data_IF_188432985232
#
_entry.id   IF_188432985232
#
_cell.length_a   1.000
_cell.length_b   1.000
_cell.length_c   1.000
_cell.angle_alpha   90.00
_cell.angle_beta   90.00
_cell.angle_gamma   90.00
#
_symmetry.space_group_name_H-M   'P 1'
#
loop_
_entity.id
_entity.type
_entity.pdbx_description
1 polymer ?
#
# COMPACT_ATOMS: atom_id res chain seq x y z
N UNK A 1 15.82 -10.35 -8.20
CA UNK A 1 14.92 -9.83 -7.37
C UNK A 1 15.21 -9.49 -5.99
N UNK A 2 15.06 -8.20 -5.66
CA UNK A 2 15.14 -7.64 -4.39
C UNK A 2 14.28 -8.22 -3.44
N UNK A 3 14.43 -8.57 -2.46
CA UNK A 3 13.34 -8.86 -1.26
C UNK A 3 12.49 -7.62 -0.47
N UNK A 4 11.54 -7.97 -0.08
CA UNK A 4 11.15 -6.50 0.75
C UNK A 4 11.90 -5.79 1.69
N UNK A 5 11.98 -4.67 2.03
CA UNK A 5 12.76 -4.08 2.86
C UNK A 5 12.62 -4.64 4.39
N UNK A 6 13.75 -4.43 5.04
CA UNK A 6 13.98 -4.86 6.61
C UNK A 6 12.32 -4.05 7.06
N UNK A 7 11.71 -5.29 8.17
CA UNK A 7 10.38 -4.53 8.42
C UNK A 7 9.57 -3.03 8.87
N UNK A 8 11.03 -2.49 9.60
CA UNK A 8 11.12 -1.64 10.20
C UNK A 8 10.83 0.25 8.96
N UNK A 9 11.64 -0.33 7.59
CA UNK A 9 11.78 0.42 6.83
C UNK A 9 10.42 0.38 5.17
N UNK A 10 9.51 -0.96 5.81
CA UNK A 10 8.53 -1.29 4.82
C UNK A 10 7.48 -0.44 4.96
N UNK A 11 6.66 0.39 4.15
CA UNK A 11 5.41 0.84 3.99
C UNK A 11 4.67 0.38 3.19
N UNK A 12 2.98 -0.54 3.74
CA UNK A 12 2.08 -0.96 3.18
C UNK A 12 0.91 0.17 2.79
N UNK A 13 0.74 0.29 1.74
CA UNK A 13 -0.78 1.31 1.39
C UNK A 13 -1.92 0.48 0.76
N UNK A 14 -2.86 0.17 2.06
CA UNK A 14 -4.14 -0.04 1.44
C UNK A 14 -5.01 0.63 1.31
N UNK A 15 -5.27 0.44 -0.37
CA UNK A 15 -6.62 1.05 -1.38
C UNK A 15 -7.54 0.72 -1.36
N UNK A 16 -8.33 0.57 -0.72
CA UNK A 16 -9.79 0.07 -1.11
C UNK A 16 -11.08 1.09 -0.78
N UNK A 17 -12.00 0.89 -1.29
CA UNK A 17 -13.06 2.01 -1.02
C UNK A 17 -13.89 1.45 0.55
N UNK A 18 -14.00 0.10 0.41
CA UNK A 18 -15.26 -0.66 1.91
C UNK A 18 -14.40 -0.98 2.90
N UNK A 19 -13.00 -1.60 2.73
CA UNK A 19 -12.58 -2.66 3.69
C UNK A 19 -11.53 -1.50 4.70
N UNK A 20 -11.77 -1.55 5.84
CA UNK A 20 -10.98 -1.06 6.98
C UNK A 20 -9.49 -1.89 7.00
N UNK A 21 -8.73 -1.66 6.13
CA UNK A 21 -7.65 -2.97 6.05
C UNK A 21 -6.74 -2.67 7.17
N UNK A 22 -6.16 -1.40 7.24
CA UNK A 22 -4.91 -0.66 7.96
C UNK A 22 -5.64 -0.83 9.44
N UNK A 23 -6.17 -0.53 9.23
CA UNK A 23 -7.42 -0.25 11.08
C UNK A 23 -7.05 -1.82 11.27
N UNK A 24 -7.57 -2.99 10.60
CA UNK A 24 -7.53 -4.12 10.96
C UNK A 24 -5.91 -4.52 11.22
N UNK A 25 -5.13 -4.44 10.26
CA UNK A 25 -4.01 -4.62 10.07
C UNK A 25 -2.92 -3.99 11.60
N UNK A 26 -3.56 -2.75 11.93
CA UNK A 26 -2.62 -2.04 13.27
C UNK A 26 -3.28 -2.54 14.58
N UNK A 27 -4.28 -3.70 14.68
CA UNK A 27 -4.37 -4.56 15.79
C UNK A 27 -3.78 -5.68 15.76
N UNK A 28 -2.91 -5.97 14.65
CA UNK A 28 -1.99 -7.13 14.32
C UNK A 28 -0.70 -6.52 15.82
N UNK A 29 0.13 -5.19 16.31
CA UNK A 29 0.69 -4.99 16.85
C UNK A 29 2.25 -5.58 15.92
N UNK A 30 2.41 -5.19 14.90
CA UNK A 30 3.55 -5.98 13.80
C UNK A 30 4.66 -4.93 13.61
N UNK A 31 4.47 -3.84 14.12
CA UNK A 31 5.21 -2.25 13.87
C UNK A 31 5.63 -2.13 12.54
N UNK A 32 4.66 -2.71 11.71
CA UNK A 32 5.06 -2.27 10.02
C UNK A 32 4.06 -1.26 9.82
N UNK A 33 4.81 0.53 8.96
CA UNK A 33 4.28 1.42 8.82
C UNK A 33 3.13 1.27 7.51
N UNK A 34 1.57 1.59 7.58
CA UNK A 34 1.11 1.74 7.19
C UNK A 34 0.13 2.55 6.73
N UNK A 35 -1.13 2.75 5.99
CA UNK A 35 -2.07 3.52 5.72
C UNK A 35 -3.07 2.82 4.93
N UNK A 36 -4.08 4.13 5.00
CA UNK A 36 -5.65 3.70 4.45
C UNK A 36 -5.79 5.03 3.60
N UNK A 37 -5.49 4.27 1.81
CA UNK A 37 -6.47 5.26 0.79
C UNK A 37 -7.83 4.37 0.73
N UNK A 38 -9.12 5.32 0.53
CA UNK A 38 -10.48 5.80 0.40
C UNK A 38 -10.75 5.75 -0.68
N UNK A 39 -9.83 6.67 -1.65
CA UNK A 39 -10.12 7.21 -3.05
C UNK A 39 -8.91 7.11 -3.98
N UNK A 40 -9.13 6.95 -5.14
CA UNK A 40 -7.70 6.73 -6.29
C UNK A 40 -7.29 8.06 -6.34
N UNK A 41 -7.57 9.14 -5.47
CA UNK A 41 -6.56 10.34 -5.53
C UNK A 41 -5.57 10.32 -3.91
N UNK A 42 -6.34 9.95 -2.83
CA UNK A 42 -5.13 9.51 -1.45
C UNK A 42 -4.51 8.11 -2.34
N UNK A 43 -4.88 7.34 -2.73
CA UNK A 43 -3.86 5.96 -3.31
C UNK A 43 -2.79 7.08 -4.10
N UNK A 44 -3.19 7.25 -5.41
CA UNK A 44 -1.92 8.31 -6.23
C UNK A 44 -0.85 8.78 -5.12
N UNK A 45 -1.33 9.78 -3.90
CA UNK A 45 -0.70 10.58 -2.93
C UNK A 45 0.20 9.37 -2.25
N UNK A 46 0.03 8.14 -1.91
CA UNK A 46 0.84 7.54 -1.08
C UNK A 46 1.71 6.82 -2.08
N UNK A 47 1.15 6.16 -3.18
CA UNK A 47 1.89 5.43 -4.13
C UNK A 47 3.42 6.08 -4.41
N UNK A 48 4.17 7.16 -4.24
CA UNK A 48 5.80 7.45 -4.03
C UNK A 48 6.09 6.66 -2.59
N UNK A 49 6.17 6.41 -1.74
CA UNK A 49 6.31 5.70 -0.31
C UNK A 49 5.61 4.68 -0.22
N UNK A 50 4.81 4.01 -0.85
CA UNK A 50 4.42 2.18 -0.76
C UNK A 50 5.35 0.96 -1.40
N UNK A 51 5.90 0.17 -0.54
CA UNK A 51 6.62 -0.58 -0.94
C UNK A 51 6.36 -1.78 -1.62
N UNK A 52 5.03 -1.88 -0.69
CA UNK A 52 3.48 -2.65 -0.83
C UNK A 52 2.20 -2.15 -0.89
N UNK A 53 1.76 -2.38 -2.38
CA UNK A 53 0.22 -2.08 -2.51
C UNK A 53 -0.45 -2.91 -2.46
N UNK A 54 -1.53 -2.63 -1.39
CA UNK A 54 -2.45 -3.49 -1.05
C UNK A 54 -4.06 -2.99 -2.27
N UNK A 55 -4.48 -3.57 -3.10
CA UNK A 55 -5.46 -3.02 -4.16
C UNK A 55 -6.68 -3.29 -4.61
N UNK A 56 -7.63 -3.00 -4.55
CA UNK A 56 -9.02 -3.08 -4.99
C UNK A 56 -9.83 -2.43 -5.78
N UNK A 57 -10.26 -2.62 -7.07
CA UNK A 57 -11.17 -1.47 -7.24
C UNK A 57 -10.71 -0.16 -7.73
N UNK A 58 -9.34 0.04 -7.52
CA UNK A 58 -9.10 1.35 -7.99
C UNK A 58 -7.73 1.31 -8.93
N UNK A 59 -7.24 0.05 -9.15
CA UNK A 59 -6.19 -0.32 -10.02
C UNK A 59 -6.08 1.02 -11.74
N UNK A 60 -5.43 1.08 -11.48
CA UNK A 60 -4.94 1.79 -12.89
C UNK A 60 -3.33 1.78 -13.45
N UNK A 61 -2.92 1.09 -14.38
CA UNK A 61 -1.31 1.12 -15.17
C UNK A 61 -0.66 2.20 -14.99
N UNK A 62 -1.45 3.50 -14.97
CA UNK A 62 -0.93 4.77 -14.56
C UNK A 62 0.03 4.89 -13.39
N UNK A 63 -0.57 4.19 -12.41
CA UNK A 63 -0.03 4.24 -11.23
C UNK A 63 1.49 3.57 -11.38
N UNK A 64 2.29 2.73 -11.62
CA UNK A 64 3.02 2.25 -12.00
C UNK A 64 4.27 3.33 -12.29
N UNK A 65 4.14 4.96 -12.60
CA UNK A 65 4.78 5.56 -12.89
C UNK A 65 4.82 6.69 -11.82
N UNK A 66 4.16 5.91 -10.66
CA UNK A 66 3.93 7.12 -9.23
C UNK A 66 4.91 6.04 -8.20
N UNK A 67 5.60 4.99 -8.73
CA UNK A 67 5.82 3.81 -7.44
C UNK A 67 7.06 3.56 -7.76
N UNK A 68 8.28 4.13 -6.90
CA UNK A 68 9.46 4.21 -6.94
C UNK A 68 10.38 3.72 -6.20
N UNK A 69 9.59 3.07 -5.20
CA UNK A 69 9.81 2.24 -4.13
C UNK A 69 8.76 0.74 -4.29
N UNK A 70 8.02 0.42 -5.20
CA UNK A 70 6.92 -0.74 -4.95
C UNK A 70 7.63 -1.78 -5.30
N UNK A 71 7.65 -2.81 -4.69
CA UNK A 71 7.94 -4.06 -4.48
C UNK A 71 7.20 -5.40 -4.97
N UNK A 72 5.73 -4.93 -4.35
CA UNK A 72 4.56 -6.01 -4.05
C UNK A 72 3.49 -5.45 -4.29
N UNK A 73 2.53 -5.83 -4.96
CA UNK A 73 1.21 -5.72 -5.57
C UNK A 73 0.33 -6.59 -4.65
N UNK A 74 -0.39 -6.63 -4.75
CA UNK A 74 -1.62 -7.45 -3.78
C UNK A 74 -2.68 -7.08 -4.16
N UNK A 75 -3.57 -7.82 -5.04
CA UNK A 75 -5.18 -7.63 -5.45
C UNK A 75 -5.48 -8.33 -4.51
N UNK A 76 -6.53 -7.94 -4.26
CA UNK A 76 -7.71 -8.42 -3.20
C UNK A 76 -9.42 -8.61 -4.15
#
# INVERSE_FOLDING_TARGET
MSALPEQSQTHILFSHTAYQMAQCFGQLDTGISHEQAWTPGETLAGLPQADVLVISGFWDDQFLEHCPRLRYIQSI
#
